data_IF_087296475514
#
_entry.id   IF_087296475514
#
_cell.length_a   1.000
_cell.length_b   1.000
_cell.length_c   1.000
_cell.angle_alpha   90.00
_cell.angle_beta   90.00
_cell.angle_gamma   90.00
#
_symmetry.space_group_name_H-M   'P 1'
#
loop_
_entity.id
_entity.type
_entity.pdbx_description
1 polymer ?
#
# COMPACT_ATOMS: atom_id res chain seq x y z
N UNK A 1 16.11 -8.21 14.73
CA UNK A 1 17.81 -7.80 14.78
C UNK A 1 17.65 -7.41 12.96
N UNK A 2 17.46 -6.12 13.04
CA UNK A 2 17.34 -5.36 11.70
C UNK A 2 18.14 -5.63 10.82
N UNK A 3 17.53 -4.91 9.47
CA UNK A 3 18.41 -4.83 8.15
C UNK A 3 19.94 -4.28 8.38
N UNK A 4 19.57 -3.32 8.81
CA UNK A 4 20.88 -2.56 9.62
C UNK A 4 22.17 -3.44 9.67
N UNK A 5 21.39 -4.10 10.82
CA UNK A 5 22.71 -5.03 11.57
C UNK A 5 23.02 -5.98 11.15
N UNK A 6 22.04 -6.30 9.93
CA UNK A 6 22.97 -7.86 8.66
C UNK A 6 23.63 -7.23 7.37
N UNK A 7 22.83 -6.20 7.10
CA UNK A 7 23.62 -5.25 6.07
C UNK A 7 24.84 -4.72 6.52
N UNK A 8 25.16 -3.75 7.50
CA UNK A 8 26.03 -3.82 8.25
C UNK A 8 27.39 -4.56 8.72
N UNK A 9 26.87 -5.79 8.58
CA UNK A 9 27.38 -6.98 9.16
C UNK A 9 27.91 -7.72 7.71
N UNK A 10 27.32 -7.40 6.78
CA UNK A 10 27.30 -7.67 5.26
C UNK A 10 28.93 -7.06 4.66
N UNK A 11 28.44 -5.85 4.80
CA UNK A 11 29.61 -4.81 4.30
C UNK A 11 30.51 -5.23 4.67
N UNK A 12 31.09 -5.41 6.60
CA UNK A 12 31.79 -5.53 7.00
C UNK A 12 33.03 -7.36 6.71
N UNK A 13 32.16 -8.24 5.99
CA UNK A 13 32.14 -9.59 5.30
C UNK A 13 33.02 -9.24 4.43
N UNK A 14 32.35 -8.26 3.13
CA UNK A 14 32.77 -8.19 2.10
C UNK A 14 34.09 -7.23 1.69
N UNK A 15 34.00 -5.89 2.44
CA UNK A 15 35.02 -5.63 2.93
C UNK A 15 36.79 -6.41 3.08
N UNK A 16 36.25 -7.62 4.02
CA UNK A 16 37.49 -8.63 4.34
C UNK A 16 37.76 -9.08 3.45
N UNK A 17 36.89 -9.21 2.41
CA UNK A 17 37.40 -10.17 0.81
C UNK A 17 38.14 -9.42 -0.25
N UNK A 18 38.49 -7.88 0.08
CA UNK A 18 38.49 -6.46 -0.61
C UNK A 18 39.96 -6.40 0.00
N UNK A 19 40.08 -6.27 1.06
CA UNK A 19 40.77 -6.25 1.64
C UNK A 19 42.50 -6.06 1.54
N UNK A 20 43.09 -6.39 0.46
CA UNK A 20 44.66 -7.06 0.31
C UNK A 20 45.04 -6.04 -1.01
N UNK A 21 43.68 -5.13 -1.34
CA UNK A 21 44.54 -3.92 -2.46
C UNK A 21 43.91 -2.98 -2.57
N UNK A 22 43.73 -2.13 -1.55
CA UNK A 22 43.21 -0.60 -1.07
C UNK A 22 43.51 -0.15 0.21
N UNK A 23 44.32 0.88 -0.10
CA UNK A 23 44.77 1.86 0.65
C UNK A 23 43.97 2.52 1.29
N UNK A 24 42.87 2.71 1.30
CA UNK A 24 41.76 3.83 1.62
C UNK A 24 40.81 3.04 2.10
N UNK A 25 40.84 2.44 3.29
CA UNK A 25 39.93 1.39 4.07
C UNK A 25 38.70 2.63 4.19
N UNK A 26 38.52 3.62 4.70
CA UNK A 26 37.66 4.61 5.33
C UNK A 26 36.58 4.83 4.20
N UNK A 27 37.09 5.09 3.22
CA UNK A 27 36.79 5.89 2.16
C UNK A 27 35.32 4.83 1.68
N UNK A 28 35.57 3.73 1.19
CA UNK A 28 34.73 2.39 0.38
C UNK A 28 33.90 2.58 1.77
N UNK A 29 33.93 2.29 2.52
CA UNK A 29 33.08 1.91 4.23
C UNK A 29 31.83 3.37 4.19
N UNK A 30 32.29 4.16 4.20
CA UNK A 30 31.44 5.53 4.09
C UNK A 30 30.66 5.52 2.87
N UNK A 31 31.36 5.04 1.69
CA UNK A 31 30.35 5.23 0.58
C UNK A 31 29.64 3.91 0.58
N UNK A 32 29.76 3.57 0.62
CA UNK A 32 28.94 1.83 1.20
C UNK A 32 27.51 2.60 1.95
N UNK A 33 27.93 2.74 3.05
CA UNK A 33 26.88 3.47 4.05
C UNK A 33 25.80 4.61 3.86
N UNK A 34 26.43 5.22 2.88
CA UNK A 34 25.88 6.85 2.16
C UNK A 34 25.02 6.52 1.13
N UNK A 35 25.38 5.37 0.28
CA UNK A 35 24.40 4.42 -0.65
C UNK A 35 23.27 3.80 -0.03
N UNK A 36 23.23 3.42 1.38
CA UNK A 36 22.66 2.06 1.81
C UNK A 36 21.78 3.72 2.25
N UNK A 37 22.32 4.35 2.82
CA UNK A 37 21.00 5.30 3.68
C UNK A 37 20.35 5.96 2.39
N UNK A 38 20.76 6.77 1.18
CA UNK A 38 19.99 6.60 0.44
C UNK A 38 19.11 6.06 -0.51
N UNK A 39 19.37 4.50 -0.01
CA UNK A 39 18.62 3.55 -0.60
C UNK A 39 17.06 3.36 0.34
N UNK A 40 17.27 3.34 1.34
CA UNK A 40 16.30 3.41 2.78
C UNK A 40 15.64 4.99 2.67
N UNK A 41 16.20 5.85 2.35
CA UNK A 41 15.67 6.96 2.21
C UNK A 41 14.22 7.14 1.06
N UNK A 42 15.49 6.42 -0.42
CA UNK A 42 13.70 5.90 -1.12
C UNK A 42 12.49 5.20 -0.96
N UNK A 43 13.05 3.57 -0.49
CA UNK A 43 12.10 3.18 0.29
C UNK A 43 11.07 3.54 1.42
N UNK A 44 11.66 4.74 1.96
CA UNK A 44 10.63 5.20 3.35
C UNK A 44 9.68 6.40 2.14
N UNK A 45 10.12 6.60 1.14
CA UNK A 45 9.32 7.56 0.64
C UNK A 45 8.42 6.89 -0.10
N UNK A 46 9.10 5.86 -0.43
CA UNK A 46 8.32 4.82 -1.60
C UNK A 46 6.49 3.96 -0.61
N UNK A 47 6.95 3.87 0.83
CA UNK A 47 6.34 3.65 1.39
C UNK A 47 4.65 4.74 2.21
N UNK A 48 5.63 5.88 2.16
CA UNK A 48 4.58 7.00 2.47
C UNK A 48 3.42 7.15 1.29
N UNK A 49 4.36 7.10 -0.07
CA UNK A 49 3.07 7.29 -1.35
C UNK A 49 1.96 6.30 -1.21
N UNK A 50 2.52 4.98 -0.94
CA UNK A 50 1.64 4.11 -1.22
C UNK A 50 0.59 4.11 0.50
N UNK A 51 0.94 4.37 1.02
CA UNK A 51 -0.01 4.86 2.27
C UNK A 51 -0.91 5.80 1.79
N UNK A 52 -0.17 6.93 1.66
CA UNK A 52 -1.30 8.16 0.86
C UNK A 52 -2.33 7.85 -0.24
N UNK A 53 -2.23 6.94 -1.09
CA UNK A 53 -2.86 6.09 -2.16
C UNK A 53 -3.77 5.52 -1.42
N UNK A 54 -3.31 4.22 -0.31
CA UNK A 54 -4.05 3.66 0.38
C UNK A 54 -5.74 4.58 1.39
N UNK A 55 -5.11 5.47 1.87
CA UNK A 55 -5.71 6.57 2.54
C UNK A 55 -6.98 7.41 1.56
N UNK A 56 -6.77 8.19 0.51
CA UNK A 56 -7.57 8.30 -0.31
C UNK A 56 -8.32 7.06 -1.20
N UNK A 57 -8.00 5.84 -1.39
CA UNK A 57 -8.61 4.67 -1.41
C UNK A 57 -9.74 4.29 -0.80
N UNK A 58 -9.20 4.57 0.39
CA UNK A 58 -10.20 4.33 1.60
C UNK A 58 -11.51 5.41 1.92
N UNK A 59 -11.23 6.82 1.58
CA UNK A 59 -12.02 7.61 1.59
C UNK A 59 -12.87 7.32 0.14
N UNK A 60 -12.66 7.05 -0.84
CA UNK A 60 -13.16 6.89 -2.04
C UNK A 60 -14.31 5.58 -1.45
N UNK A 61 -13.34 4.36 -1.12
CA UNK A 61 -14.36 2.98 -0.63
C UNK A 61 -15.68 3.50 0.41
N UNK A 62 -15.65 4.71 1.37
CA UNK A 62 -16.59 5.32 2.19
C UNK A 62 -17.56 6.13 1.39
N UNK A 63 -17.15 7.14 0.26
CA UNK A 63 -18.03 7.27 -0.50
C UNK A 63 -19.16 6.64 -1.23
N UNK A 64 -18.45 5.72 -1.69
CA UNK A 64 -19.44 4.47 -3.05
C UNK A 64 -20.13 4.06 -1.77
N UNK A 65 -19.59 3.74 -0.22
CA UNK A 65 -20.71 2.68 0.84
C UNK A 65 -21.65 3.74 0.85
N UNK A 66 -21.39 4.52 0.94
CA UNK A 66 -22.77 5.59 1.58
C UNK A 66 -23.74 5.60 0.53
N UNK A 67 -22.76 6.18 -0.62
CA UNK A 67 -24.37 5.83 -1.87
C UNK A 67 -24.64 4.06 -2.01
N UNK A 68 -24.28 3.10 -1.70
CA UNK A 68 -24.85 1.75 -2.17
C UNK A 68 -25.47 1.73 -0.66
N UNK A 69 -25.94 2.54 0.52
CA UNK A 69 -26.82 2.09 1.43
C UNK A 69 -27.77 3.46 0.99
N UNK A 70 -27.81 4.19 0.39
CA UNK A 70 -28.44 5.05 -0.20
C UNK A 70 -29.34 4.94 -1.27
N UNK A 71 -28.83 4.42 -2.20
CA UNK A 71 -29.41 3.22 -3.31
C UNK A 71 -30.18 2.20 -2.76
N UNK A 72 -29.75 1.21 -1.74
CA UNK A 72 -30.60 0.02 -1.13
C UNK A 72 -31.95 0.91 -0.36
N UNK A 73 -31.73 2.00 0.37
CA UNK A 73 -33.03 2.93 0.67
C UNK A 73 -34.16 3.20 0.02
N UNK A 74 -33.59 3.59 -1.23
CA UNK A 74 -34.43 4.10 -2.29
C UNK A 74 -35.20 2.95 -2.79
N UNK A 75 -34.74 2.22 -2.95
CA UNK A 75 -34.70 0.63 -3.37
C UNK A 75 -36.10 0.08 -2.75
N UNK A 76 -35.65 -0.04 -1.17
CA UNK A 76 -36.79 -0.56 -0.08
C UNK A 76 -38.10 0.39 -0.33
N UNK A 77 -37.61 1.64 -0.43
CA UNK A 77 -38.72 2.49 -0.60
C UNK A 77 -39.74 2.05 -1.74
N UNK A 78 -38.78 2.02 -3.10
CA UNK A 78 -39.41 1.87 -4.62
C UNK A 78 -40.37 0.52 -4.52
N UNK A 79 -40.15 -0.29 -4.02
CA UNK A 79 -40.43 -1.51 -3.68
C UNK A 79 -41.92 -1.69 -3.07
N UNK A 80 -41.37 -0.72 -1.83
CA UNK A 80 -42.60 -0.49 -0.88
C UNK A 80 -44.20 0.12 -1.19
N UNK A 81 -43.72 1.27 -2.62
CA UNK A 81 -44.61 2.04 -2.74
C UNK A 81 -44.81 1.09 -4.57
N UNK A 82 -44.45 -0.35 -4.87
CA UNK A 82 -44.64 -1.00 -6.22
C UNK A 82 -44.17 -0.32 -7.37
N UNK A 83 -42.66 0.64 -6.92
CA UNK A 83 -42.76 1.45 -8.19
C UNK A 83 -41.49 0.34 -8.85
N UNK A 84 -42.27 -0.83 -9.74
CA UNK A 84 -41.21 -1.38 -9.97
C UNK A 84 -40.27 -1.34 -10.97
N UNK A 85 -40.58 -0.40 -12.12
CA UNK A 85 -39.68 0.37 -13.19
C UNK A 85 -38.58 1.01 -12.36
N UNK A 86 -38.30 1.64 -11.10
CA UNK A 86 -37.88 2.44 -10.60
C UNK A 86 -36.88 1.20 -9.76
N UNK A 87 -37.52 0.14 -8.92
CA UNK A 87 -36.71 -0.61 -8.45
C UNK A 87 -36.11 -1.52 -8.99
N UNK A 88 -36.23 -1.75 -10.81
CA UNK A 88 -35.63 -2.03 -11.56
C UNK A 88 -34.18 -1.75 -11.91
N UNK A 89 -34.47 -0.58 -12.03
CA UNK A 89 -33.45 0.79 -12.01
C UNK A 89 -32.45 0.60 -10.79
N UNK A 90 -32.90 1.09 -10.24
CA UNK A 90 -32.14 1.12 -8.53
C UNK A 90 -31.52 -0.28 -8.57
N UNK A 91 -31.83 -1.53 -8.20
CA UNK A 91 -31.16 -2.85 -8.67
C UNK A 91 -30.04 -3.19 -9.14
N UNK A 92 -30.17 -2.30 -10.84
CA UNK A 92 -29.11 -2.20 -11.52
C UNK A 92 -28.03 -1.64 -11.49
N UNK A 93 -28.18 -0.04 -10.05
CA UNK A 93 -27.36 0.87 -9.84
C UNK A 93 -26.51 0.33 -8.98
N UNK A 94 -27.36 -0.26 -7.79
CA UNK A 94 -26.91 -1.26 -6.42
C UNK A 94 -26.08 -2.04 -7.05
N UNK A 95 -26.12 -3.20 -8.31
CA UNK A 95 -24.90 -3.70 -8.63
C UNK A 95 -23.74 -3.40 -8.81
N UNK A 96 -24.13 -2.08 -9.77
CA UNK A 96 -23.15 -1.67 -10.33
C UNK A 96 -21.85 -0.91 -9.14
N UNK A 97 -22.93 -0.69 -8.12
CA UNK A 97 -22.18 0.40 -6.67
C UNK A 97 -21.24 -0.66 -6.17
N UNK A 98 -22.02 -1.99 -5.45
CA UNK A 98 -21.70 -2.68 -4.65
C UNK A 98 -20.58 -3.27 -5.55
N UNK A 99 -20.20 -3.59 -6.85
CA UNK A 99 -18.75 -4.22 -7.67
C UNK A 99 -17.95 -3.29 -7.84
N UNK A 100 -18.26 -1.69 -7.49
CA UNK A 100 -17.23 -1.13 -7.27
C UNK A 100 -16.54 -1.04 -6.18
N UNK A 101 -17.48 -1.03 -4.94
CA UNK A 101 -16.99 -1.40 -3.70
C UNK A 101 -16.42 -2.25 -3.23
N UNK A 102 -16.57 -3.49 -4.04
CA UNK A 102 -15.87 -4.78 -3.69
C UNK A 102 -14.44 -4.40 -4.66
N UNK A 103 -14.34 -3.92 -5.84
CA UNK A 103 -12.83 -3.68 -6.32
C UNK A 103 -12.02 -2.62 -6.07
N UNK A 104 -12.71 -2.05 -5.14
CA UNK A 104 -11.58 -0.45 -4.37
C UNK A 104 -11.59 -1.16 -3.13
N UNK A 105 -12.05 -2.38 -2.34
CA UNK A 105 -12.12 -2.92 -1.41
C UNK A 105 -10.30 -4.04 -1.49
N UNK A 106 -10.64 -4.79 -2.45
CA UNK A 106 -9.42 -5.87 -2.73
C UNK A 106 -8.71 -4.80 -3.08
N UNK A 107 -8.20 -3.66 -4.44
CA UNK A 107 -7.03 -3.05 -4.32
C UNK A 107 -6.69 -2.49 -2.75
N UNK A 108 -7.22 -2.27 -2.03
CA UNK A 108 -6.88 -1.79 -0.80
C UNK A 108 -6.61 -2.46 0.60
N UNK A 109 -7.07 -4.25 0.24
CA UNK A 109 -6.25 -5.40 0.94
C UNK A 109 -4.76 -5.33 0.21
N UNK A 110 -4.88 -5.53 -1.04
CA UNK A 110 -3.35 -5.52 -1.82
C UNK A 110 -2.51 -4.29 -1.67
N UNK A 111 -2.82 -3.37 -1.50
CA UNK A 111 -2.13 -2.20 -1.18
C UNK A 111 -1.34 -2.80 0.61
N UNK A 112 -2.50 -3.20 1.23
CA UNK A 112 -1.61 -3.11 2.86
C UNK A 112 -1.01 -4.41 2.73
N UNK A 113 -1.35 -5.44 1.94
CA UNK A 113 -0.32 -6.77 1.87
C UNK A 113 0.82 -5.86 1.36
N UNK A 114 1.13 -4.88 0.59
CA UNK A 114 2.66 -4.29 -0.36
C UNK A 114 2.90 -3.61 0.90
N UNK A 115 2.17 -2.96 1.58
CA UNK A 115 2.55 -1.81 2.71
C UNK A 115 3.27 -2.85 4.08
N UNK A 116 2.84 -4.13 4.55
CA UNK A 116 3.17 -4.42 5.45
C UNK A 116 4.73 -5.26 4.92
N UNK A 117 4.63 -5.78 3.80
CA UNK A 117 5.90 -6.44 3.45
C UNK A 117 7.52 -5.48 3.45
N UNK A 118 6.66 -4.16 2.84
CA UNK A 118 7.76 -3.11 2.68
C UNK A 118 8.35 -2.93 4.10
N UNK A 119 7.14 -2.80 5.50
CA UNK A 119 7.52 -2.15 6.03
C UNK A 119 8.18 -3.80 7.24
N UNK A 120 7.94 -4.99 7.06
CA UNK A 120 8.80 -6.22 6.90
C UNK A 120 10.04 -6.06 6.88
N UNK A 121 10.25 -5.76 5.56
CA UNK A 121 11.34 -5.53 4.60
C UNK A 121 12.11 -4.31 5.13
N UNK A 122 11.95 -3.54 5.88
CA UNK A 122 12.48 -1.94 6.71
C UNK A 122 13.40 -2.32 7.89
N UNK A 123 12.49 -3.05 8.84
CA UNK A 123 12.29 -3.68 10.00
C UNK A 123 13.36 -4.88 10.42
N UNK A 124 12.98 -6.08 9.85
CA UNK A 124 13.73 -7.26 9.70
C UNK A 124 15.27 -6.79 8.91
#
# INVERSE_FOLDING_TARGET
>A
MGIMTRLTRLCKADIHGVMDQIEDKGLVLAQCLREMEDAMSRERIKLSRLSARRDNLKANLKAQEELAQKVDQDLYEAVKKEKDDIAKFLIRKHKTVTGVVQKLDLQIQELNRDISRLQQDLEE
#
